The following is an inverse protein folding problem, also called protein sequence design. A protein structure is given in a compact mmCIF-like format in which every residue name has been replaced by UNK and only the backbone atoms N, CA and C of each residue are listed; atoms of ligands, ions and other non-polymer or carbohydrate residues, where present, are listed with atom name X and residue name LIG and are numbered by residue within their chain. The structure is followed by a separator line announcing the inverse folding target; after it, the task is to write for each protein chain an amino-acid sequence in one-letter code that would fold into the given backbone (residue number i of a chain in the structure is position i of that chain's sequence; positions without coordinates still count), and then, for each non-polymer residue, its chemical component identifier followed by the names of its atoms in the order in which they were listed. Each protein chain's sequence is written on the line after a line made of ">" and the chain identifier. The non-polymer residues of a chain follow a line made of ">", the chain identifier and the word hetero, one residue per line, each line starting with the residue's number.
data_IF_440447483781
#
_entry.id   IF_440447483781
#
_cell.length_a   1.000
_cell.length_b   1.000
_cell.length_c   1.000
_cell.angle_alpha   90.00
_cell.angle_beta   90.00
_cell.angle_gamma   90.00
#
_symmetry.space_group_name_H-M   'P 1'
#
loop_
_entity.id
_entity.type
_entity.pdbx_description
1 polymer ?
#
# COMPACT_ATOMS: atom_id res chain seq x y z
N UNK A 1 3.02 -2.34 14.11
CA UNK A 1 2.16 -2.91 13.10
C UNK A 1 1.41 -2.47 11.58
N UNK A 2 1.47 -1.77 11.17
CA UNK A 2 0.51 -1.98 10.34
C UNK A 2 1.17 -2.33 9.13
N UNK A 3 2.52 -2.28 8.91
CA UNK A 3 3.31 -2.94 7.41
C UNK A 3 2.82 -4.52 8.27
N UNK A 4 2.75 -5.05 9.62
CA UNK A 4 3.06 -6.48 9.81
C UNK A 4 2.40 -7.59 8.89
N UNK A 5 0.72 -7.44 8.64
CA UNK A 5 0.12 -7.94 7.72
C UNK A 5 1.01 -8.54 6.29
N UNK A 6 1.68 -7.33 5.83
CA UNK A 6 2.82 -7.11 4.23
C UNK A 6 3.71 -8.18 4.87
N UNK A 7 4.22 -8.01 5.89
CA UNK A 7 5.44 -8.42 6.02
C UNK A 7 4.83 -10.18 6.08
N UNK A 8 3.84 -10.90 6.85
CA UNK A 8 3.53 -11.79 6.96
C UNK A 8 2.98 -12.52 5.43
N UNK A 9 2.53 -11.68 4.59
CA UNK A 9 2.25 -11.82 3.31
C UNK A 9 3.66 -12.22 2.35
N UNK A 10 4.71 -11.54 2.59
CA UNK A 10 5.59 -11.18 1.53
C UNK A 10 6.29 -12.67 2.38
N UNK A 11 6.48 -12.90 3.46
CA UNK A 11 7.31 -14.03 3.84
C UNK A 11 6.58 -15.47 3.40
N UNK A 12 5.63 -15.74 3.83
CA UNK A 12 4.53 -16.58 3.48
C UNK A 12 4.62 -17.15 1.96
N UNK A 13 4.69 -16.04 1.31
CA UNK A 13 4.25 -16.01 -0.39
C UNK A 13 5.83 -17.17 -0.54
N UNK A 14 6.76 -16.40 -0.56
CA UNK A 14 7.98 -16.93 -0.30
C UNK A 14 8.55 -18.17 -0.02
N UNK A 15 8.21 -19.22 1.23
CA UNK A 15 7.81 -19.96 2.00
C UNK A 15 7.52 -20.57 0.91
N UNK A 16 6.14 -20.36 0.42
CA UNK A 16 5.46 -21.39 -0.56
C UNK A 16 5.89 -21.54 -2.04
N UNK A 17 6.51 -20.83 -2.68
CA UNK A 17 6.84 -20.28 -3.59
C UNK A 17 7.26 -21.81 -3.98
N UNK A 18 8.37 -22.64 -3.12
CA UNK A 18 8.82 -23.99 -3.64
C UNK A 18 7.85 -25.06 -3.49
N UNK A 19 6.56 -25.15 -3.43
CA UNK A 19 6.16 -26.29 -2.57
C UNK A 19 4.30 -26.54 -3.34
N UNK A 20 3.80 -25.68 -4.01
CA UNK A 20 2.58 -25.87 -4.43
C UNK A 20 1.83 -25.39 -5.94
N UNK A 21 0.97 -25.33 -6.57
CA UNK A 21 0.78 -25.13 -8.11
C UNK A 21 -0.29 -23.76 -7.79
N UNK A 22 -0.62 -23.40 -6.84
CA UNK A 22 -1.74 -22.46 -6.06
C UNK A 22 -0.90 -21.35 -5.03
N UNK A 23 0.36 -20.86 -5.76
CA UNK A 23 0.92 -20.45 -4.85
C UNK A 23 0.77 -19.30 -4.07
N UNK A 24 -0.37 -18.34 -4.59
CA UNK A 24 -1.17 -16.88 -4.07
C UNK A 24 -2.21 -17.16 -3.40
N UNK A 25 -3.37 -18.26 -3.22
CA UNK A 25 -4.56 -17.84 -2.89
C UNK A 25 -3.88 -17.85 -1.15
N UNK A 26 -3.48 -18.94 -0.48
CA UNK A 26 -3.18 -18.84 1.02
C UNK A 26 -2.26 -17.56 1.50
N UNK A 27 -1.26 -17.66 0.80
CA UNK A 27 -0.43 -15.88 1.23
C UNK A 27 -1.53 -14.54 1.54
N UNK A 28 -2.35 -14.43 0.35
CA UNK A 28 -3.47 -13.28 0.60
C UNK A 28 -4.58 -14.01 0.97
N UNK A 29 -4.88 -15.30 1.28
CA UNK A 29 -6.47 -15.37 2.77
C UNK A 29 -5.87 -14.68 3.67
N UNK A 30 -4.10 -15.32 4.01
CA UNK A 30 -3.77 -15.07 5.36
C UNK A 30 -3.56 -13.82 6.15
N UNK A 31 -2.90 -12.78 4.92
CA UNK A 31 -2.37 -11.59 4.88
C UNK A 31 -3.50 -10.78 5.01
N UNK A 32 -4.80 -10.81 4.02
CA UNK A 32 -5.78 -10.15 4.49
C UNK A 32 -6.52 -10.40 6.13
N UNK A 33 -6.49 -11.94 6.56
CA UNK A 33 -6.97 -11.88 7.43
C UNK A 33 -6.46 -11.08 8.99
N UNK A 34 -4.83 -10.88 8.58
CA UNK A 34 -4.40 -10.55 9.56
C UNK A 34 -4.46 -8.99 9.06
N UNK A 35 -4.58 -8.24 7.89
CA UNK A 35 -4.96 -6.76 7.45
C UNK A 35 -6.26 -6.27 8.17
N UNK A 36 -7.43 -7.12 8.05
CA UNK A 36 -8.60 -6.95 8.89
C UNK A 36 -8.14 -6.53 9.93
N UNK A 37 -7.94 -8.04 11.38
CA UNK A 37 -7.71 -7.39 12.15
C UNK A 37 -6.39 -6.04 12.72
N UNK A 38 -5.41 -6.05 11.87
CA UNK A 38 -4.66 -4.76 12.09
C UNK A 38 -5.32 -3.36 11.95
N UNK A 39 -6.42 -3.49 10.58
CA UNK A 39 -6.91 -2.28 10.82
C UNK A 39 -7.81 -1.98 11.95
N UNK A 40 -8.34 -3.16 12.30
CA UNK A 40 -9.82 -2.95 13.49
C UNK A 40 -8.89 -2.38 14.57
N UNK A 41 -7.54 -2.85 15.43
CA UNK A 41 -7.00 -2.88 16.52
C UNK A 41 -6.80 -1.16 15.91
N UNK A 42 -5.88 -0.63 15.15
CA UNK A 42 -5.39 0.68 14.85
C UNK A 42 -6.46 1.63 14.50
N UNK A 43 -8.03 1.41 13.88
CA UNK A 43 -9.21 2.44 13.70
C UNK A 43 -9.61 2.67 15.68
N UNK A 44 -9.47 1.01 16.55
CA UNK A 44 -9.80 1.32 17.98
C UNK A 44 -8.94 2.03 18.86
N UNK A 45 -7.91 2.21 18.21
CA UNK A 45 -6.61 3.13 19.19
C UNK A 45 -6.53 4.74 18.51
N UNK A 46 -7.14 4.62 17.80
CA UNK A 46 -7.13 5.93 16.91
C UNK A 46 -5.76 6.50 16.84
N UNK A 47 -4.51 5.39 16.60
CA UNK A 47 -3.38 5.94 16.01
C UNK A 47 -3.18 6.65 14.53
N UNK A 48 -2.45 7.63 14.18
CA UNK A 48 -2.32 7.97 12.66
C UNK A 48 -2.12 6.70 11.67
N UNK A 49 -3.16 6.33 10.67
CA UNK A 49 -2.70 5.50 9.51
C UNK A 49 -1.95 6.05 8.37
N UNK A 50 -1.24 5.34 7.85
CA UNK A 50 0.11 5.65 7.09
C UNK A 50 -0.68 5.54 5.77
N UNK A 51 -0.74 6.17 5.01
CA UNK A 51 -1.96 6.11 3.43
C UNK A 51 -1.24 4.84 2.66
N UNK A 52 -0.10 4.91 3.02
CA UNK A 52 0.56 3.97 1.82
C UNK A 52 0.14 2.16 2.40
N UNK A 53 0.79 2.16 3.92
CA UNK A 53 -0.15 1.19 4.72
C UNK A 53 -1.32 0.68 4.78
N UNK A 54 -2.04 1.49 4.41
CA UNK A 54 -3.41 1.50 4.39
C UNK A 54 -4.05 1.17 2.92
N UNK A 55 -3.61 1.68 2.14
CA UNK A 55 -3.41 0.86 0.35
C UNK A 55 -3.29 -0.29 0.25
N UNK A 56 -1.86 -0.82 0.95
CA UNK A 56 -1.33 -2.23 1.40
C UNK A 56 -2.69 -2.89 1.85
N UNK A 57 -2.99 -2.44 2.52
CA UNK A 57 -4.00 -3.11 3.89
C UNK A 57 -5.30 -3.62 2.82
N UNK A 58 -6.01 -1.93 2.51
CA UNK A 58 -7.36 -2.53 1.34
C UNK A 58 -7.04 -3.55 0.61
N UNK A 59 -5.68 -3.35 -0.37
CA UNK A 59 -5.37 -4.43 -1.29
C UNK A 59 -5.26 -5.61 -0.92
N UNK A 60 -4.69 -5.99 0.08
CA UNK A 60 -4.85 -7.29 0.99
C UNK A 60 -6.24 -8.14 1.44
N UNK A 61 -6.94 -6.90 2.09
CA UNK A 61 -9.12 -7.56 2.10
C UNK A 61 -9.32 -7.30 0.90
N UNK A 62 -9.45 -6.84 0.12
CA UNK A 62 -10.03 -6.75 -1.63
C UNK A 62 -9.58 -8.04 -1.76
N UNK A 63 -8.56 -8.27 -1.91
CA UNK A 63 -7.65 -9.57 -2.79
C UNK A 63 -8.16 -10.66 -1.88
N UNK A 64 -8.34 -10.68 -0.15
CA UNK A 64 -8.78 -11.80 0.48
C UNK A 64 -10.32 -12.35 0.25
N UNK A 65 -11.33 -11.61 -0.02
CA UNK A 65 -12.67 -11.31 -0.19
C UNK A 65 -12.89 -12.00 -1.59
N UNK A 66 -12.23 -11.22 -2.47
CA UNK A 66 -12.33 -11.67 -3.86
C UNK A 66 -12.34 -13.29 -3.73
N UNK A 67 -11.35 -13.83 -3.16
CA UNK A 67 -10.87 -15.18 -3.07
C UNK A 67 -12.15 -15.97 -2.15
N UNK A 68 -12.46 -15.48 -1.19
CA UNK A 68 -13.37 -16.28 -0.20
C UNK A 68 -14.97 -16.18 -0.88
N UNK A 69 -15.56 -15.15 -1.61
CA UNK A 69 -16.28 -15.24 -2.37
C UNK A 69 -16.75 -15.65 -4.01
N UNK A 70 -15.59 -15.91 -4.17
CA UNK A 70 -15.20 -16.49 -5.52
C UNK A 70 -15.47 -15.89 -6.97
N UNK A 71 -15.23 -14.40 -6.47
CA UNK A 71 -15.43 -13.25 -7.54
C UNK A 71 -14.50 -13.35 -8.49
N UNK A 72 -14.72 -14.18 -9.59
CA UNK A 72 -13.76 -14.36 -10.23
C UNK A 72 -12.94 -13.46 -11.44
N UNK A 73 -14.01 -12.42 -11.62
CA UNK A 73 -13.56 -11.05 -12.29
C UNK A 73 -12.81 -10.16 -11.66
N UNK A 74 -12.66 -9.87 -10.62
CA UNK A 74 -11.28 -9.38 -9.43
C UNK A 74 -10.41 -10.30 -9.38
N UNK A 75 -10.55 -11.39 -9.40
CA UNK A 75 -8.87 -11.82 -9.09
C UNK A 75 -8.33 -12.17 -10.55
N UNK A 76 -9.43 -12.25 -11.62
CA UNK A 76 -8.68 -12.33 -12.77
C UNK A 76 -7.99 -10.52 -13.19
N UNK A 77 -8.50 -9.70 -12.67
CA UNK A 77 -7.72 -8.64 -12.87
C UNK A 77 -6.98 -8.27 -12.34
N UNK A 78 -6.79 -8.94 -10.91
CA UNK A 78 -5.76 -8.86 -10.19
C UNK A 78 -4.06 -9.71 -10.51
N UNK A 79 -4.62 -10.87 -10.88
CA UNK A 79 -3.79 -11.40 -11.50
C UNK A 79 -3.12 -11.28 -13.03
N UNK A 80 -3.49 -10.23 -13.43
CA UNK A 80 -3.26 -9.76 -14.84
C UNK A 80 -2.08 -8.20 -13.83
N UNK A 81 -2.82 -7.15 -13.40
CA UNK A 81 -2.03 -6.40 -13.28
C UNK A 81 -1.14 -6.35 -11.40
N UNK A 82 -0.93 -7.61 -11.26
CA UNK A 82 0.23 -7.98 -10.10
C UNK A 82 0.04 -6.59 -9.00
N UNK A 83 1.52 -6.10 -9.22
CA UNK A 83 2.01 -4.86 -7.84
C UNK A 83 0.96 -3.93 -8.48
N UNK A 84 0.91 -3.34 -10.11
CA UNK A 84 -0.15 -2.48 -10.30
C UNK A 84 -1.00 -2.19 -9.99
N UNK A 85 -1.86 -3.52 -9.21
CA UNK A 85 -2.92 -3.51 -8.12
C UNK A 85 -2.30 -2.77 -7.33
N UNK A 86 -1.30 -3.34 -6.70
CA UNK A 86 -1.53 -2.72 -5.15
C UNK A 86 -1.03 -1.07 -4.99
N UNK A 87 -0.18 -0.79 -5.92
CA UNK A 87 0.18 1.17 -6.30
C UNK A 87 -1.14 1.43 -6.75
N UNK A 88 -2.62 0.89 -7.44
CA UNK A 88 -3.45 1.51 -7.54
C UNK A 88 -4.48 1.98 -6.53
N UNK A 89 -4.44 0.91 -5.46
CA UNK A 89 -4.75 0.67 -4.26
C UNK A 89 -4.22 1.74 -2.97
N UNK A 90 -2.97 2.27 -3.29
CA UNK A 90 -2.22 3.22 -3.12
C UNK A 90 -2.52 4.37 -3.05
N UNK A 91 -2.86 5.02 -4.06
CA UNK A 91 -3.03 6.10 -5.01
C UNK A 91 -4.44 6.55 -4.60
N UNK A 92 -5.75 5.27 -4.53
CA UNK A 92 -6.83 5.60 -4.11
C UNK A 92 -6.97 5.70 -2.50
N UNK A 93 -5.95 5.02 -1.64
CA UNK A 93 -5.83 5.66 -0.01
C UNK A 93 -5.42 6.87 -0.03
N UNK A 94 -3.96 7.47 -0.70
CA UNK A 94 -3.51 8.51 -0.34
C UNK A 94 -4.74 9.99 -0.84
N UNK A 95 -5.61 9.51 -2.16
CA UNK A 95 -6.67 10.46 -1.87
C UNK A 95 -7.08 10.84 -1.11
N UNK A 96 -8.11 9.50 -0.50
CA UNK A 96 -9.08 9.21 -0.04
C UNK A 96 -8.62 10.02 1.71
N UNK A 97 -7.55 9.26 2.18
CA UNK A 97 -6.83 10.09 3.39
C UNK A 97 -6.46 11.55 3.50
N UNK A 98 -6.35 12.37 2.28
CA UNK A 98 -6.57 13.84 2.09
C UNK A 98 -7.69 14.11 2.39
N UNK A 99 -9.06 13.62 1.95
CA UNK A 99 -10.47 14.25 2.11
C UNK A 99 -10.71 13.77 3.74
N UNK A 100 -10.08 12.59 4.20
CA UNK A 100 -11.13 12.33 5.30
C UNK A 100 -10.11 12.86 6.36
N UNK A 101 -9.01 12.95 6.63
CA UNK A 101 -7.63 13.19 7.21
C UNK A 101 -6.37 14.22 7.21
N UNK A 102 -7.09 15.90 6.53
CA UNK A 102 -5.67 16.54 5.77
C UNK A 102 -4.86 16.46 6.67
N UNK A 103 -5.41 17.07 7.98
CA UNK A 103 -4.16 17.61 8.82
C UNK A 103 -3.01 16.26 9.39
N UNK A 104 -3.44 15.12 9.35
CA UNK A 104 -2.63 13.78 9.77
C UNK A 104 -2.23 13.05 8.74
N UNK A 105 -2.15 13.92 7.55
CA UNK A 105 -1.72 12.65 5.71
C UNK A 105 -0.58 12.40 6.27
N UNK A 106 0.45 12.50 7.03
CA UNK A 106 2.19 12.44 6.85
C UNK A 106 2.28 11.96 8.15
N UNK A 107 1.74 11.69 9.16
CA UNK A 107 1.73 11.63 10.93
C UNK A 107 2.57 12.44 11.10
N UNK A 108 2.25 13.83 10.94
CA UNK A 108 2.91 15.01 11.69
C UNK A 108 1.49 15.62 11.71
N UNK A 109 1.64 16.73 13.17
CA UNK A 109 0.27 17.47 13.92
C UNK A 109 0.36 18.95 13.68
N UNK A 110 1.62 19.10 12.46
CA UNK A 110 1.54 21.13 12.72
C UNK A 110 1.91 21.33 10.73
N UNK A 111 1.21 21.55 9.92
CA UNK A 111 1.32 22.00 9.09
C UNK A 111 0.12 22.87 8.69
N UNK A 112 0.84 24.16 8.26
CA UNK A 112 -0.15 24.75 7.04
C UNK A 112 -0.49 24.43 5.60
N UNK A 113 -2.29 24.54 5.27
CA UNK A 113 -2.72 23.86 4.60
C UNK A 113 -1.69 23.70 2.82
N UNK A 114 -1.00 24.33 2.75
CA UNK A 114 -0.03 24.16 1.71
C UNK A 114 1.00 23.29 1.48
N UNK A 115 1.77 23.50 3.02
CA UNK A 115 2.23 22.05 3.11
C UNK A 115 1.91 20.72 2.92
N UNK A 116 0.37 20.56 3.17
CA UNK A 116 -0.35 19.07 3.60
C UNK A 116 -0.17 19.23 1.90
N UNK A 117 -0.67 20.06 1.11
CA UNK A 117 -0.96 20.13 -0.31
C UNK A 117 0.11 19.40 -0.99
N UNK A 118 1.40 20.04 -0.70
CA UNK A 118 2.55 19.77 -1.48
C UNK A 118 2.92 18.46 -1.59
N UNK A 119 2.98 18.08 -0.03
CA UNK A 119 3.38 16.88 0.27
C UNK A 119 2.54 15.94 -0.62
N UNK A 120 1.28 16.10 -0.29
CA UNK A 120 0.22 15.40 -0.95
C UNK A 120 0.61 14.96 -2.58
N UNK A 121 0.67 16.29 -3.38
CA UNK A 121 0.99 16.30 -5.05
C UNK A 121 2.06 15.68 -4.94
N UNK A 122 3.38 15.60 -4.14
CA UNK A 122 4.57 14.96 -4.61
C UNK A 122 4.57 13.58 -4.34
N UNK A 123 3.99 12.92 -3.42
CA UNK A 123 3.66 11.50 -3.23
C UNK A 123 3.07 11.17 -4.38
N UNK A 124 1.25 11.66 -4.49
CA UNK A 124 0.59 11.57 -5.81
C UNK A 124 1.41 11.14 -6.72
N UNK A 125 2.41 12.22 -7.30
CA UNK A 125 2.92 12.26 -8.86
C UNK A 125 4.12 10.66 -8.85
N UNK A 126 4.94 10.91 -7.34
CA UNK A 126 5.53 9.57 -7.52
C UNK A 126 5.06 8.00 -7.30
N UNK A 127 3.17 8.43 -6.82
CA UNK A 127 2.57 6.89 -6.79
C UNK A 127 2.37 7.01 -8.45
N UNK A 128 1.91 7.44 -9.15
CA UNK A 128 1.39 7.49 -10.26
C UNK A 128 2.59 7.33 -11.44
N UNK A 129 3.92 7.52 -11.36
CA UNK A 129 5.35 7.35 -11.57
C UNK A 129 5.53 5.69 -11.53
N UNK A 130 5.85 5.85 -10.37
CA UNK A 130 6.05 4.28 -9.77
C UNK A 130 4.33 2.91 -10.32
N UNK A 131 3.33 3.53 -10.73
CA UNK A 131 2.54 2.89 -11.55
C UNK A 131 2.72 2.47 -12.59
N UNK A 132 3.16 3.78 -13.89
CA UNK A 132 3.65 3.59 -14.64
C UNK A 132 4.62 2.69 -15.16
N UNK A 133 5.65 2.56 -13.66
CA UNK A 133 6.97 2.02 -14.10
C UNK A 133 6.60 0.59 -13.85
N UNK A 134 5.55 0.07 -13.22
CA UNK A 134 4.98 -0.97 -12.81
C UNK A 134 4.09 -1.69 -14.29
N UNK A 135 3.92 -0.66 -14.91
CA UNK A 135 2.68 -1.19 -15.67
C UNK A 135 3.86 -1.54 -17.44
N UNK A 136 4.66 -0.84 -17.50
CA UNK A 136 5.58 -0.38 -18.75
C UNK A 136 6.34 -1.74 -18.49
N UNK A 137 7.11 -1.65 -17.25
CA UNK A 137 8.54 -2.81 -17.17
C UNK A 137 7.30 -4.27 -16.67
N UNK A 138 6.67 -4.58 -17.00
CA UNK A 138 5.77 -5.55 -16.63
C UNK A 138 6.27 -7.11 -16.40
N UNK A 139 6.86 -7.21 -17.34
CA UNK A 139 8.17 -8.58 -18.14
C UNK A 139 9.30 -8.76 -17.57
N UNK A 140 9.65 -7.61 -16.29
CA UNK A 140 11.07 -7.61 -15.46
C UNK A 140 10.05 -7.36 -14.11
N UNK A 141 11.02 -8.81 -13.09
CA UNK A 141 10.39 -8.42 -12.05
C UNK A 141 11.20 -7.24 -11.00
N UNK A 142 11.96 -7.19 -11.14
CA UNK A 142 12.98 -5.82 -10.81
C UNK A 142 12.03 -4.91 -10.82
N UNK A 143 12.00 -4.29 -11.89
CA UNK A 143 11.70 -2.83 -12.71
C UNK A 143 9.98 -2.76 -12.27
N UNK A 144 9.53 -4.05 -12.18
CA UNK A 144 7.31 -3.78 -11.55
C UNK A 144 7.41 -4.05 -10.58
N UNK A 145 8.12 -4.35 -9.60
CA UNK A 145 7.90 -4.66 -8.44
C UNK A 145 8.85 -3.89 -7.34
N UNK A 146 10.75 -4.06 -7.36
CA UNK A 146 11.20 -3.60 -6.57
C UNK A 146 11.15 -1.69 -6.35
N UNK A 147 11.00 -1.70 -8.20
CA UNK A 147 11.71 0.22 -8.06
C UNK A 147 9.88 1.00 -7.66
N UNK A 148 9.28 0.43 -8.20
CA UNK A 148 7.94 1.06 -8.09
C UNK A 148 7.92 1.52 -6.15
N UNK A 149 7.88 0.30 -5.69
CA UNK A 149 8.09 0.84 -3.84
C UNK A 149 8.85 1.59 -3.22
N UNK A 150 10.57 1.21 -3.97
CA UNK A 150 11.49 2.21 -3.52
C UNK A 150 11.00 3.36 -3.67
N UNK A 151 10.47 3.70 -5.09
CA UNK A 151 10.25 5.49 -5.39
C UNK A 151 9.27 5.79 -4.38
N UNK A 152 7.73 5.27 -3.92
CA UNK A 152 7.18 5.46 -3.14
C UNK A 152 7.80 5.45 -1.70
N UNK A 153 8.42 4.45 -1.13
CA UNK A 153 8.50 5.02 -0.11
C UNK A 153 10.49 5.85 0.37
N UNK A 154 10.61 5.74 -0.62
CA UNK A 154 12.23 6.65 -0.51
C UNK A 154 11.46 8.50 -0.91
N UNK A 155 9.97 8.90 -1.67
CA UNK A 155 9.58 9.66 -1.43
C UNK A 155 8.85 10.20 -0.01
N UNK A 156 8.26 8.98 0.30
CA UNK A 156 7.33 9.26 1.67
C UNK A 156 8.62 9.50 3.06
N UNK A 157 9.69 8.97 2.80
CA UNK A 157 10.93 8.97 4.02
C UNK A 157 11.33 10.56 3.89
N UNK A 158 11.85 11.05 2.43
CA UNK A 158 12.34 12.36 2.31
C UNK A 158 11.23 13.61 2.56
N UNK A 159 10.14 12.78 2.48
CA UNK A 159 9.26 14.12 2.83
C UNK A 159 9.05 14.18 4.36
N UNK A 160 8.66 13.42 5.06
CA UNK A 160 8.81 12.83 6.57
C UNK A 160 10.22 13.30 7.36
N UNK A 161 10.99 13.67 6.99
CA UNK A 161 12.58 14.00 7.39
C UNK A 161 12.42 15.39 6.83
N UNK A 162 12.30 15.99 5.64
CA UNK A 162 12.12 17.61 5.73
C UNK A 162 11.00 18.20 6.62
N UNK A 163 10.06 17.43 6.64
CA UNK A 163 8.82 18.25 7.49
C UNK A 163 9.12 17.90 8.85
N UNK A 164 9.91 17.02 9.56
CA UNK A 164 10.16 16.60 11.04
C UNK A 164 10.61 17.80 11.67
N UNK A 165 12.33 18.44 10.35
CA UNK A 165 12.77 19.85 11.01
C UNK A 165 12.29 20.64 11.17
N UNK A 166 10.82 21.23 10.58
CA UNK A 166 10.64 22.64 10.15
C UNK A 166 9.93 22.69 11.68
N UNK A 167 10.04 21.92 12.04
CA UNK A 167 9.12 21.99 13.86
C UNK A 167 9.36 22.10 14.92
N UNK A 168 10.69 22.83 14.82
CA UNK A 168 11.67 22.94 16.17
C UNK A 168 12.15 24.35 15.59
#
# INVERSE_FOLDING_TARGET
>A
MESFPFTVFLIYSKMLESRITNKWEAPLITGGCIAILSLAILLTRKVQLNSILLGINIYLITACSAIMFDIFWVQRIYAKMTVSAVIAWIIISIIVTLFIYPKRFIGINHFGWTTILLSFFSLLIAAVIALVISIVFKDNSIFSEIIPFAVIFITQHFLKRKYTHCGN
#
